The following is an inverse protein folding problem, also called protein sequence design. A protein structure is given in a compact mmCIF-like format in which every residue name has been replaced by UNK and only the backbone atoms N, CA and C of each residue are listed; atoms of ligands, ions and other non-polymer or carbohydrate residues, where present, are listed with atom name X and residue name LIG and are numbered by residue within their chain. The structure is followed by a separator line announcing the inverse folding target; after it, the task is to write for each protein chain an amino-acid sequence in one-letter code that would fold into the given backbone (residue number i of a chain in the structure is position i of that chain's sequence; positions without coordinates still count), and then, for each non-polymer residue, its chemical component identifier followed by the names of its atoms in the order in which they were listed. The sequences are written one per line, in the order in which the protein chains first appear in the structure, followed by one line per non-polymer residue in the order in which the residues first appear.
data_IF_682766957771
#
_entry.id   IF_682766957771
#
_cell.length_a   1.000
_cell.length_b   1.000
_cell.length_c   1.000
_cell.angle_alpha   90.00
_cell.angle_beta   90.00
_cell.angle_gamma   90.00
#
_symmetry.space_group_name_H-M   'P 1'
#
loop_
_entity.id
_entity.type
_entity.pdbx_description
1 polymer ?
#
# COMPACT_ATOMS: atom_id res chain seq x y z
N UNK A 1 -38.58 -3.13 -5.67
CA UNK A 1 -37.36 -2.71 -6.59
C UNK A 1 -36.13 -3.43 -5.76
N UNK A 2 -35.17 -4.05 -5.94
CA UNK A 2 -33.89 -4.77 -5.30
C UNK A 2 -32.81 -4.21 -5.19
N UNK A 3 -32.07 -3.67 -4.38
CA UNK A 3 -30.88 -3.24 -3.95
C UNK A 3 -30.21 -3.64 -4.59
N UNK A 4 -29.22 -3.27 -4.82
CA UNK A 4 -27.87 -4.14 -6.25
C UNK A 4 -27.16 -3.39 -4.76
N UNK A 5 -26.36 -4.41 -3.67
CA UNK A 5 -25.36 -3.35 -2.70
C UNK A 5 -24.28 -4.62 -3.78
N UNK A 6 -23.84 -4.09 -4.76
CA UNK A 6 -22.65 -4.41 -5.14
C UNK A 6 -21.19 -4.03 -4.17
N UNK A 7 -20.61 -4.00 -3.39
CA UNK A 7 -19.65 -3.92 -2.73
C UNK A 7 -18.90 -4.09 -3.54
N UNK A 8 -18.09 -3.38 -4.55
CA UNK A 8 -16.90 -3.02 -5.39
C UNK A 8 -16.09 -3.09 -4.44
N UNK A 9 -14.77 -4.28 -3.78
CA UNK A 9 -13.56 -3.88 -3.12
C UNK A 9 -13.33 -2.71 -4.21
N UNK A 10 -12.74 -1.54 -4.00
CA UNK A 10 -12.40 -0.25 -4.34
C UNK A 10 -11.30 -0.64 -5.81
N UNK A 11 -11.51 -0.32 -6.63
CA UNK A 11 -10.70 -0.85 -7.46
C UNK A 11 -9.80 0.36 -8.03
N UNK A 12 -8.22 0.02 -8.06
CA UNK A 12 -7.40 1.04 -8.34
C UNK A 12 -6.57 0.65 -9.32
N UNK A 13 -6.31 1.87 -10.30
CA UNK A 13 -5.42 1.89 -11.07
C UNK A 13 -4.20 1.84 -11.09
N UNK A 14 -3.33 1.20 -11.97
CA UNK A 14 -1.54 1.35 -11.04
C UNK A 14 -1.34 3.12 -10.95
N UNK A 15 -2.15 3.91 -12.08
CA UNK A 15 -1.68 5.51 -11.68
C UNK A 15 -2.34 5.85 -10.49
N UNK A 16 -3.13 5.74 -10.03
CA UNK A 16 -4.07 6.02 -8.48
C UNK A 16 -2.84 5.33 -7.29
N UNK A 17 -2.38 3.98 -8.19
CA UNK A 17 -1.51 3.57 -6.66
C UNK A 17 -0.52 4.48 -6.37
N UNK A 18 0.17 4.83 -7.70
CA UNK A 18 1.94 5.52 -7.66
C UNK A 18 1.13 7.18 -6.69
N UNK A 19 -0.17 8.04 -6.61
CA UNK A 19 -0.24 8.71 -6.49
C UNK A 19 -0.25 8.83 -4.96
N UNK A 20 -0.65 7.34 -4.26
CA UNK A 20 -0.52 6.79 -3.23
C UNK A 20 -0.37 6.24 -2.19
N UNK A 21 0.67 5.55 -3.14
CA UNK A 21 2.49 5.11 -2.74
C UNK A 21 3.02 5.61 -1.44
N UNK A 22 3.81 6.79 -1.70
CA UNK A 22 4.38 7.08 -0.77
C UNK A 22 3.70 7.58 0.66
N UNK A 23 2.12 8.30 0.56
CA UNK A 23 1.08 8.50 2.12
C UNK A 23 1.11 6.48 2.43
N UNK A 24 1.10 5.89 1.75
CA UNK A 24 0.91 4.30 2.55
C UNK A 24 2.25 3.61 3.14
N UNK A 25 3.45 4.37 1.85
CA UNK A 25 5.12 3.77 2.95
C UNK A 25 4.85 4.78 4.17
N UNK A 26 4.65 6.23 3.99
CA UNK A 26 4.74 6.71 5.68
C UNK A 26 4.00 6.04 6.49
N UNK A 27 2.86 5.84 6.30
CA UNK A 27 1.58 4.68 7.42
C UNK A 27 2.71 3.28 7.72
N UNK A 28 3.08 2.86 7.04
CA UNK A 28 3.96 1.69 7.02
C UNK A 28 4.47 1.99 7.93
N UNK A 29 5.55 3.31 7.88
CA UNK A 29 6.78 3.39 9.00
C UNK A 29 6.51 3.59 10.32
N UNK A 30 5.31 5.10 9.89
CA UNK A 30 4.79 5.21 11.47
C UNK A 30 3.98 3.87 12.29
N UNK A 31 3.98 3.16 11.71
CA UNK A 31 2.68 1.72 12.50
C UNK A 31 1.41 2.29 12.16
N UNK A 32 0.87 3.37 11.27
CA UNK A 32 -0.54 3.51 11.93
C UNK A 32 -1.02 2.57 10.40
N UNK A 33 -2.18 2.81 10.89
CA UNK A 33 -3.34 1.64 10.03
C UNK A 33 -3.28 2.72 8.72
N UNK A 34 -3.15 1.35 7.57
CA UNK A 34 -3.36 1.28 5.96
C UNK A 34 -5.04 2.07 5.78
N UNK A 35 -4.90 3.14 5.50
CA UNK A 35 -6.50 3.64 5.02
C UNK A 35 -6.55 3.68 3.57
N UNK A 36 -5.81 3.47 3.02
CA UNK A 36 -6.13 3.69 1.39
C UNK A 36 -6.82 2.61 1.10
N UNK A 37 -8.09 3.14 0.58
CA UNK A 37 -8.89 1.82 0.44
C UNK A 37 -8.69 1.63 -1.16
N UNK A 38 -8.82 0.06 -1.37
CA UNK A 38 -8.12 -0.83 -2.87
C UNK A 38 -6.80 -0.54 -2.99
N UNK A 39 -5.78 -0.07 -2.31
CA UNK A 39 -4.27 -0.10 -2.43
C UNK A 39 -3.72 -1.18 -2.08
N UNK A 40 -4.04 -2.25 -0.88
CA UNK A 40 -4.22 -3.27 -0.56
C UNK A 40 -4.22 -4.23 -1.41
N UNK A 41 -5.63 -4.33 -1.85
CA UNK A 41 -5.79 -5.32 -3.07
C UNK A 41 -4.86 -5.28 -4.09
N UNK A 42 -4.42 -3.80 -4.80
CA UNK A 42 -3.96 -3.42 -6.48
C UNK A 42 -2.30 -3.99 -6.10
N UNK A 43 -1.68 -4.05 -5.36
CA UNK A 43 -0.13 -3.97 -4.73
C UNK A 43 -0.56 -6.10 -4.65
N UNK A 44 -1.24 -6.67 -3.75
CA UNK A 44 -1.43 -8.09 -4.19
C UNK A 44 -1.74 -8.65 -5.45
N UNK A 45 -2.57 -7.64 -6.32
CA UNK A 45 -2.46 -8.03 -7.49
C UNK A 45 -1.24 -7.58 -8.38
N UNK A 46 -0.45 -6.77 -8.43
CA UNK A 46 0.31 -6.15 -9.38
C UNK A 46 1.52 -6.01 -8.70
N UNK A 47 2.27 -7.11 -9.20
CA UNK A 47 3.54 -7.15 -8.84
C UNK A 47 4.15 -6.36 -8.70
N UNK A 48 4.24 -5.59 -10.09
CA UNK A 48 5.22 -3.84 -10.24
C UNK A 48 5.26 -3.00 -9.68
N UNK A 49 4.02 -2.70 -9.18
CA UNK A 49 3.16 -1.82 -8.10
C UNK A 49 3.57 -2.18 -6.71
N UNK A 50 3.87 -3.62 -6.25
CA UNK A 50 4.92 -4.31 -5.20
C UNK A 50 6.13 -3.78 -4.86
N UNK A 51 6.82 -4.24 -5.71
CA UNK A 51 8.38 -4.32 -5.88
C UNK A 51 8.93 -2.39 -5.99
N UNK A 52 7.56 -1.55 -6.58
CA UNK A 52 7.65 -0.71 -6.48
C UNK A 52 7.55 0.25 -4.86
N UNK A 53 6.35 -0.08 -4.26
CA UNK A 53 6.19 -0.20 -3.02
C UNK A 53 7.65 -0.65 -1.93
N UNK A 54 7.95 -1.40 -1.89
CA UNK A 54 8.94 -1.97 -1.37
C UNK A 54 10.21 -1.22 -1.52
N UNK A 55 10.33 -1.02 -2.97
CA UNK A 55 11.55 -0.38 -3.08
C UNK A 55 11.78 0.76 -2.21
N UNK A 56 10.76 1.81 -2.24
CA UNK A 56 10.12 2.86 -1.83
C UNK A 56 10.61 3.17 -0.01
N UNK A 57 9.77 1.76 0.16
CA UNK A 57 9.69 1.78 1.31
C UNK A 57 11.01 1.84 1.68
N UNK A 58 11.78 0.62 1.61
CA UNK A 58 13.38 1.02 1.71
C UNK A 58 14.19 2.45 1.94
N UNK A 59 14.23 3.13 0.74
CA UNK A 59 14.57 4.21 0.62
C UNK A 59 14.15 5.15 1.73
N UNK A 60 12.53 5.16 2.08
CA UNK A 60 12.18 5.95 2.86
C UNK A 60 12.88 5.62 4.29
N UNK A 61 12.90 4.75 4.98
CA UNK A 61 13.69 3.97 6.23
C UNK A 61 14.89 4.13 6.04
N UNK A 62 15.97 4.01 4.99
CA UNK A 62 16.86 4.64 5.16
C UNK A 62 16.87 6.49 5.38
N UNK A 63 15.78 7.44 4.57
CA UNK A 63 15.96 8.47 4.78
C UNK A 63 15.89 8.45 6.47
N UNK A 64 14.74 8.31 6.84
CA UNK A 64 14.42 8.16 7.98
C UNK A 64 15.42 7.99 8.97
N UNK A 65 16.28 6.75 9.07
CA UNK A 65 17.23 6.07 10.08
C UNK A 65 16.58 5.28 10.92
N UNK A 66 15.27 4.47 10.08
CA UNK A 66 14.63 3.43 11.11
C UNK A 66 14.84 2.01 10.56
N UNK A 67 14.75 0.96 11.30
CA UNK A 67 15.01 -0.06 10.50
C UNK A 67 13.02 -0.55 9.90
N UNK A 68 13.51 -0.82 8.68
CA UNK A 68 12.24 -1.22 7.54
C UNK A 68 11.64 -2.68 7.89
N UNK A 69 12.54 -3.43 8.64
CA UNK A 69 11.96 -4.89 8.93
C UNK A 69 10.03 -5.04 9.49
N UNK A 70 9.27 -4.24 10.18
CA UNK A 70 8.26 -3.90 10.90
C UNK A 70 7.81 -4.07 9.54
N UNK A 71 8.10 -2.67 8.87
CA UNK A 71 7.06 -2.42 7.66
C UNK A 71 7.43 -3.12 6.54
N UNK A 72 7.99 -3.75 6.39
CA UNK A 72 8.18 -5.19 5.14
C UNK A 72 7.13 -6.13 5.75
N UNK A 73 7.40 -6.73 6.71
CA UNK A 73 6.41 -7.61 7.32
C UNK A 73 4.79 -7.51 7.13
N UNK A 74 4.49 -6.01 7.36
CA UNK A 74 3.27 -5.33 7.08
C UNK A 74 2.79 -5.30 5.60
N UNK A 75 4.28 -5.12 4.86
CA UNK A 75 3.64 -4.76 3.69
C UNK A 75 3.66 -6.67 3.20
N UNK A 76 4.32 -7.14 3.41
CA UNK A 76 4.36 -8.60 3.12
C UNK A 76 3.02 -9.54 3.56
N UNK A 77 2.37 -9.18 4.43
CA UNK A 77 0.74 -9.24 4.62
C UNK A 77 -0.02 -8.55 4.10
N UNK A 78 0.22 -8.14 2.82
CA UNK A 78 -0.64 -6.85 1.92
C UNK A 78 -1.92 -7.69 1.61
#
# INVERSE_FOLDING_TARGET
MGRLTFSAEPWMSCDECFEAVDGYVEMLLAEAPDSIPGLRAHLAACSACLEECRSLLLLAAADAGVDPGRALERLGNA
#
